data_IF_669210714433
#
_entry.id   IF_669210714433
#
_cell.length_a   1.000
_cell.length_b   1.000
_cell.length_c   1.000
_cell.angle_alpha   90.00
_cell.angle_beta   90.00
_cell.angle_gamma   90.00
#
_symmetry.space_group_name_H-M   'P 1'
#
loop_
_entity.id
_entity.type
_entity.pdbx_description
1 polymer ?
#
# COMPACT_ATOMS: atom_id res chain seq x y z
N UNK A 1 -23.21 -19.33 17.40
CA UNK A 1 -22.90 -18.22 16.26
C UNK A 1 -23.16 -19.24 14.89
N UNK A 2 -24.25 -19.01 13.95
CA UNK A 2 -24.81 -19.38 12.74
C UNK A 2 -23.22 -19.52 11.75
N UNK A 3 -22.86 -20.45 11.29
CA UNK A 3 -22.02 -20.56 10.19
C UNK A 3 -22.66 -19.66 8.65
N UNK A 4 -22.00 -18.69 8.75
CA UNK A 4 -22.14 -17.84 7.39
C UNK A 4 -21.94 -18.34 5.99
N UNK A 5 -23.21 -18.63 5.13
CA UNK A 5 -22.67 -19.58 4.45
C UNK A 5 -22.19 -18.52 2.84
N UNK A 6 -21.61 -19.09 2.55
CA UNK A 6 -21.35 -19.16 1.39
C UNK A 6 -22.38 -18.89 0.20
N UNK A 7 -22.48 -17.75 -0.68
CA UNK A 7 -23.31 -17.76 -1.95
C UNK A 7 -22.47 -17.50 -2.60
N UNK A 8 -23.25 -18.74 -3.47
CA UNK A 8 -22.76 -18.95 -5.24
C UNK A 8 -23.65 -18.14 -5.88
N UNK A 9 -22.69 -17.25 -6.66
CA UNK A 9 -23.31 -16.23 -7.54
C UNK A 9 -22.75 -16.09 -9.05
N UNK A 10 -23.49 -15.80 -10.37
CA UNK A 10 -22.88 -15.41 -11.48
C UNK A 10 -22.96 -14.57 -11.46
N UNK A 11 -21.69 -13.49 -12.10
CA UNK A 11 -21.50 -12.17 -12.56
C UNK A 11 -22.00 -11.77 -13.83
N UNK A 12 -23.05 -11.04 -13.57
CA UNK A 12 -24.35 -10.04 -14.87
C UNK A 12 -23.17 -9.83 -15.81
N UNK A 13 -22.09 -9.86 -15.33
CA UNK A 13 -20.95 -8.68 -16.14
C UNK A 13 -20.46 -9.24 -17.12
N UNK A 14 -19.84 -11.24 -16.44
CA UNK A 14 -19.05 -11.17 -17.35
C UNK A 14 -19.28 -13.05 -16.96
N UNK A 15 -20.51 -13.13 -16.88
CA UNK A 15 -20.83 -14.45 -16.56
C UNK A 15 -20.25 -15.65 -15.42
N UNK A 16 -19.00 -15.30 -15.04
CA UNK A 16 -18.31 -16.14 -14.40
C UNK A 16 -19.11 -16.36 -12.97
N UNK A 17 -19.01 -17.38 -12.45
CA UNK A 17 -19.09 -18.29 -11.36
C UNK A 17 -18.47 -17.75 -10.21
N UNK A 18 -18.83 -17.03 -8.88
CA UNK A 18 -18.28 -16.67 -8.03
C UNK A 18 -18.72 -16.67 -6.69
N UNK A 19 -18.24 -16.89 -5.42
CA UNK A 19 -18.35 -17.20 -3.72
C UNK A 19 -18.23 -15.90 -3.68
N UNK A 20 -19.49 -15.60 -2.70
CA UNK A 20 -18.94 -14.25 -1.92
C UNK A 20 -19.72 -14.89 -0.55
N UNK A 21 -19.00 -13.83 0.69
CA UNK A 21 -19.43 -13.96 2.29
C UNK A 21 -20.36 -12.73 2.35
N UNK A 22 -20.56 -11.25 1.14
CA UNK A 22 -20.74 -10.40 1.16
C UNK A 22 -22.43 -10.23 0.94
N UNK A 23 -23.41 -9.93 1.43
CA UNK A 23 -25.01 -10.20 1.50
C UNK A 23 -24.90 -8.80 -0.28
N UNK A 24 -24.28 -8.00 -0.39
CA UNK A 24 -24.77 -7.08 -1.03
C UNK A 24 -23.54 -6.80 -2.53
N UNK A 25 -22.77 -7.68 -2.54
CA UNK A 25 -21.91 -8.18 -3.92
C UNK A 25 -22.40 -9.07 -4.84
N UNK A 26 -22.52 -8.14 -6.05
CA UNK A 26 -23.41 -8.72 -6.99
C UNK A 26 -22.38 -8.99 -8.15
N UNK A 27 -20.91 -8.71 -8.16
CA UNK A 27 -20.12 -8.82 -9.06
C UNK A 27 -18.94 -9.30 -8.90
N UNK A 28 -18.36 -10.47 -9.24
CA UNK A 28 -17.42 -11.26 -9.50
C UNK A 28 -15.97 -9.99 -9.07
N UNK A 29 -15.87 -9.37 -9.65
CA UNK A 29 -14.82 -7.69 -9.44
C UNK A 29 -15.01 -6.69 -9.46
N UNK A 30 -14.29 -5.80 -9.18
CA UNK A 30 -14.43 -4.01 -8.97
C UNK A 30 -14.61 -3.48 -10.33
N UNK A 31 -13.66 -4.31 -11.54
CA UNK A 31 -13.73 -4.21 -12.79
C UNK A 31 -14.77 -4.55 -13.58
N UNK A 32 -15.42 -5.88 -12.88
CA UNK A 32 -17.05 -5.82 -13.81
C UNK A 32 -18.08 -4.87 -12.88
N UNK A 33 -17.95 -4.46 -11.70
CA UNK A 33 -18.80 -3.44 -10.94
C UNK A 33 -18.87 -2.37 -11.97
N UNK A 34 -17.23 -1.78 -12.13
CA UNK A 34 -17.27 -0.44 -12.83
C UNK A 34 -17.69 -0.60 -14.21
N UNK A 35 -17.28 -1.63 -14.86
CA UNK A 35 -18.18 -1.93 -16.49
C UNK A 35 -19.56 -2.29 -16.44
N UNK A 36 -20.63 -2.53 -15.60
CA UNK A 36 -21.61 -2.54 -15.26
C UNK A 36 -22.17 -1.13 -15.08
N UNK A 37 -21.42 -0.40 -14.64
CA UNK A 37 -21.97 1.31 -14.22
C UNK A 37 -21.37 2.13 -15.42
N UNK A 38 -20.70 1.87 -16.05
CA UNK A 38 -20.49 2.14 -17.90
C UNK A 38 -21.45 1.86 -18.16
N UNK A 39 -22.01 0.72 -18.71
CA UNK A 39 -22.81 0.73 -19.71
C UNK A 39 -24.37 0.98 -18.84
N UNK A 40 -24.75 0.89 -18.04
CA UNK A 40 -25.89 1.76 -17.34
C UNK A 40 -25.70 3.10 -17.66
N UNK A 41 -24.75 4.00 -17.49
CA UNK A 41 -24.22 5.86 -17.87
C UNK A 41 -24.30 5.75 -19.04
N UNK A 42 -24.12 4.70 -19.83
CA UNK A 42 -23.99 4.94 -21.19
C UNK A 42 -25.71 5.04 -21.85
N UNK A 43 -26.47 3.80 -21.14
CA UNK A 43 -27.69 3.89 -21.47
C UNK A 43 -28.58 5.40 -20.77
N UNK A 44 -28.19 5.60 -19.94
CA UNK A 44 -28.88 6.56 -18.98
C UNK A 44 -28.76 7.92 -19.93
N UNK A 45 -27.02 7.77 -20.46
CA UNK A 45 -27.37 9.21 -21.47
C UNK A 45 -27.94 8.87 -22.72
N UNK A 46 -28.18 7.51 -23.30
CA UNK A 46 -29.09 7.58 -24.44
C UNK A 46 -30.26 8.29 -24.59
N UNK A 47 -30.69 7.50 -23.57
CA UNK A 47 -32.09 7.89 -23.06
C UNK A 47 -32.29 9.32 -22.50
N UNK A 48 -31.54 10.27 -23.00
CA UNK A 48 -31.60 11.49 -22.39
C UNK A 48 -31.60 12.05 -21.01
N UNK A 49 -31.56 11.11 -20.25
CA UNK A 49 -31.33 11.49 -18.54
C UNK A 49 -29.77 11.77 -17.87
N UNK A 50 -29.79 12.68 -17.88
CA UNK A 50 -28.41 13.20 -17.03
C UNK A 50 -28.33 12.17 -15.51
N UNK A 51 -27.07 11.67 -15.65
CA UNK A 51 -26.96 10.76 -14.44
C UNK A 51 -26.70 11.43 -13.58
N UNK A 52 -27.50 11.62 -12.29
CA UNK A 52 -27.39 12.15 -10.85
C UNK A 52 -26.42 12.18 -10.44
N UNK A 53 -25.31 12.53 -9.58
CA UNK A 53 -24.64 12.26 -8.62
C UNK A 53 -25.50 11.86 -7.70
N UNK A 54 -25.26 10.74 -6.98
CA UNK A 54 -25.90 10.05 -5.76
C UNK A 54 -27.11 9.91 -5.85
N UNK A 55 -28.32 8.54 -5.48
CA UNK A 55 -29.06 8.11 -5.80
C UNK A 55 -30.44 8.86 -5.09
N UNK A 56 -31.31 8.14 -5.08
CA UNK A 56 -33.07 8.70 -4.52
C UNK A 56 -32.78 10.19 -3.29
N UNK A 57 -31.81 9.75 -2.49
CA UNK A 57 -31.74 10.27 -1.16
C UNK A 57 -30.81 11.81 -1.46
N UNK A 58 -30.06 12.03 -2.95
CA UNK A 58 -29.63 13.32 -2.97
C UNK A 58 -30.77 13.44 -4.20
N UNK A 59 -31.50 12.91 -4.60
CA UNK A 59 -32.63 13.50 -5.33
C UNK A 59 -33.79 14.05 -4.73
N UNK A 60 -34.02 14.15 -3.69
CA UNK A 60 -34.72 14.03 -2.37
C UNK A 60 -34.13 15.55 -1.54
N UNK A 61 -33.01 15.50 -1.34
CA UNK A 61 -32.59 16.76 -0.75
C UNK A 61 -32.52 17.61 -2.12
N UNK A 62 -32.48 17.64 -3.55
CA UNK A 62 -32.36 18.93 -4.01
C UNK A 62 -33.86 19.01 -4.29
N UNK A 63 -34.78 18.06 -4.38
CA UNK A 63 -36.42 18.67 -4.45
C UNK A 63 -36.98 19.52 -3.41
N UNK A 64 -35.79 19.11 -2.06
CA UNK A 64 -36.75 19.65 -0.82
C UNK A 64 -35.54 21.11 -0.70
N UNK A 65 -34.50 21.47 -1.27
CA UNK A 65 -33.55 22.70 -1.57
C UNK A 65 -34.61 23.43 -2.60
N UNK A 66 -35.16 22.63 -3.81
CA UNK A 66 -35.71 24.28 -5.01
C UNK A 66 -37.22 24.24 -3.89
N UNK A 67 -37.41 23.09 -3.20
CA UNK A 67 -38.95 23.87 -2.47
C UNK A 67 -38.75 25.20 -1.11
N UNK A 68 -37.38 24.94 -0.70
CA UNK A 68 -37.06 26.11 0.25
C UNK A 68 -36.66 26.96 -0.30
N UNK A 69 -36.60 26.98 -1.25
CA UNK A 69 -35.69 28.28 -2.48
C UNK A 69 -37.45 28.58 -2.67
N UNK A 70 -38.11 28.29 -3.41
CA UNK A 70 -39.18 28.75 -3.82
C UNK A 70 -39.87 29.41 -2.76
N UNK A 71 -40.27 28.54 -1.49
CA UNK A 71 -40.89 29.33 -0.77
C UNK A 71 -40.29 30.69 -0.03
N UNK A 72 -39.04 31.09 -0.80
CA UNK A 72 -38.15 32.25 0.16
C UNK A 72 -37.64 32.26 1.21
N UNK A 73 -37.40 30.89 1.56
CA UNK A 73 -36.33 30.44 2.90
C UNK A 73 -35.40 31.36 2.82
N UNK A 74 -34.73 32.04 3.81
CA UNK A 74 -33.31 32.23 3.71
C UNK A 74 -32.23 31.27 3.65
N UNK A 75 -31.24 30.65 2.90
CA UNK A 75 -31.02 29.89 3.28
C UNK A 75 -29.28 30.12 3.20
N UNK A 76 -28.89 29.58 3.43
CA UNK A 76 -27.06 29.28 3.46
C UNK A 76 -26.20 30.35 4.44
N UNK A 77 -25.49 31.22 3.71
CA UNK A 77 -24.12 32.43 3.76
C UNK A 77 -25.43 33.23 4.65
N UNK A 78 -26.74 33.25 4.05
CA UNK A 78 -27.15 34.83 4.54
C UNK A 78 -28.30 34.54 6.04
N UNK A 79 -28.60 32.72 5.68
CA UNK A 79 -29.69 32.88 6.95
C UNK A 79 -28.22 32.39 8.55
N UNK A 80 -26.92 32.05 7.61
CA UNK A 80 -25.71 32.39 9.18
C UNK A 80 -25.50 34.24 9.14
N UNK A 81 -25.47 34.91 8.30
CA UNK A 81 -25.41 36.11 9.09
C UNK A 81 -26.54 36.49 9.50
N UNK A 82 -28.06 36.37 9.32
CA UNK A 82 -29.09 36.74 10.23
C UNK A 82 -28.91 36.07 11.78
N UNK A 83 -28.66 35.04 11.75
CA UNK A 83 -27.79 34.19 13.05
C UNK A 83 -26.56 34.98 13.86
N UNK A 84 -25.97 35.51 13.11
CA UNK A 84 -24.67 36.36 13.44
C UNK A 84 -25.25 37.94 13.90
N UNK A 85 -26.22 38.16 13.20
CA UNK A 85 -26.75 39.55 13.75
C UNK A 85 -27.97 39.73 14.57
N UNK A 86 -28.78 38.52 15.14
CA UNK A 86 -29.68 37.83 15.67
C UNK A 86 -29.10 37.79 17.26
N UNK A 87 -27.46 38.01 17.36
CA UNK A 87 -26.99 37.41 18.26
C UNK A 87 -27.15 35.86 18.98
N UNK A 88 -27.20 34.99 18.63
CA UNK A 88 -27.94 33.54 18.55
C UNK A 88 -26.65 32.32 18.54
N UNK A 89 -25.76 33.01 17.52
CA UNK A 89 -24.33 32.35 17.56
C UNK A 89 -22.93 32.81 18.09
N UNK A 90 -22.45 33.26 18.82
CA UNK A 90 -21.30 32.96 19.00
C UNK A 90 -20.97 31.75 18.88
N UNK A 91 -20.09 31.78 17.31
CA UNK A 91 -19.11 31.14 16.93
C UNK A 91 -18.25 31.07 18.00
N UNK A 92 -18.14 30.36 18.70
CA UNK A 92 -16.73 30.48 19.40
C UNK A 92 -15.59 30.24 19.02
N UNK A 93 -14.53 30.99 18.11
CA UNK A 93 -13.18 30.93 17.80
C UNK A 93 -13.06 29.17 17.90
N UNK A 94 -12.40 28.85 16.55
CA UNK A 94 -12.09 27.29 16.46
C UNK A 94 -10.22 26.98 16.77
N UNK A 95 -10.65 27.50 18.25
CA UNK A 95 -9.48 27.60 18.97
C UNK A 95 -10.00 26.96 20.47
N UNK A 96 -9.61 25.93 20.31
CA UNK A 96 -9.47 25.12 21.69
C UNK A 96 -10.91 24.64 22.43
N UNK A 97 -11.59 24.08 21.39
CA UNK A 97 -12.32 22.98 21.48
C UNK A 97 -12.20 21.36 21.27
N UNK A 98 -12.28 20.65 21.83
CA UNK A 98 -11.44 19.54 21.46
C UNK A 98 -13.20 18.90 20.46
N UNK A 99 -12.59 18.03 19.33
CA UNK A 99 -13.53 17.78 18.85
C UNK A 99 -13.87 16.53 19.47
N UNK A 100 -15.18 16.09 19.96
CA UNK A 100 -15.69 14.86 20.53
C UNK A 100 -16.45 14.14 19.12
N UNK A 101 -15.34 13.01 18.81
CA UNK A 101 -16.24 12.36 17.58
C UNK A 101 -16.86 11.42 18.71
N UNK A 102 -18.25 11.54 18.70
CA UNK A 102 -19.14 10.31 19.50
C UNK A 102 -18.47 8.73 19.09
N UNK A 103 -18.04 8.09 20.09
CA UNK A 103 -17.66 6.61 20.37
C UNK A 103 -19.15 5.91 20.02
N UNK A 104 -18.96 5.22 18.89
CA UNK A 104 -20.09 3.96 19.15
C UNK A 104 -20.14 3.24 20.49
N UNK A 105 -21.34 2.68 20.72
CA UNK A 105 -21.77 2.03 21.66
C UNK A 105 -20.98 0.45 21.43
N UNK A 106 -20.06 -0.01 22.64
CA UNK A 106 -19.71 -1.10 22.50
C UNK A 106 -17.60 -0.76 21.88
N UNK A 107 -17.33 -0.29 21.93
CA UNK A 107 -15.87 0.54 22.20
C UNK A 107 -15.32 0.67 23.65
N UNK A 108 -14.66 -0.35 23.81
CA UNK A 108 -13.34 -0.06 24.86
C UNK A 108 -13.57 1.04 25.43
N UNK A 109 -13.28 1.57 26.47
CA UNK A 109 -13.17 3.06 27.79
C UNK A 109 -11.73 3.56 26.42
N UNK A 110 -10.75 2.68 26.97
CA UNK A 110 -9.68 2.98 26.42
C UNK A 110 -9.03 3.04 25.19
N UNK A 111 -10.06 2.80 24.50
CA UNK A 111 -9.96 3.15 22.78
C UNK A 111 -10.55 4.13 22.43
N UNK A 112 -12.05 5.09 23.04
CA UNK A 112 -12.54 6.26 22.84
C UNK A 112 -11.01 7.76 22.55
N UNK A 113 -11.16 8.04 21.83
CA UNK A 113 -10.67 9.23 21.52
C UNK A 113 -11.05 10.00 21.17
N UNK A 114 -10.68 11.67 21.79
CA UNK A 114 -11.17 12.86 21.94
C UNK A 114 -9.64 13.06 21.02
N UNK A 115 -10.29 13.60 19.94
CA UNK A 115 -8.79 14.40 19.02
C UNK A 115 -8.66 15.86 19.73
N UNK A 116 -7.60 15.83 20.66
CA UNK A 116 -7.25 17.59 20.93
C UNK A 116 -6.16 17.99 19.96
N UNK A 117 -6.87 19.06 19.21
CA UNK A 117 -6.46 19.50 18.27
C UNK A 117 -4.89 20.25 18.33
N UNK A 118 -4.32 21.00 19.29
CA UNK A 118 -3.14 21.79 19.50
C UNK A 118 -1.88 19.94 20.09
N UNK A 119 -2.64 19.31 20.72
CA UNK A 119 -1.58 18.18 21.31
C UNK A 119 -1.58 17.43 19.84
N UNK A 120 -2.25 17.01 18.69
CA UNK A 120 -1.95 16.79 17.67
C UNK A 120 -0.88 17.63 17.22
N UNK A 121 -0.99 19.09 16.72
CA UNK A 121 -0.09 19.42 16.33
C UNK A 121 1.25 19.76 16.54
N UNK A 122 1.59 20.44 18.04
CA UNK A 122 2.71 19.36 18.79
C UNK A 122 3.50 18.13 18.06
N UNK A 123 2.87 17.06 17.66
CA UNK A 123 3.07 16.10 17.67
C UNK A 123 3.33 15.90 16.60
N UNK A 124 2.64 16.57 15.49
CA UNK A 124 2.75 16.69 14.12
C UNK A 124 4.61 17.74 13.90
N UNK A 125 4.57 18.84 14.37
CA UNK A 125 5.63 20.04 14.37
C UNK A 125 7.30 18.61 14.84
N UNK A 126 6.67 18.03 15.91
CA UNK A 126 8.03 17.36 16.63
C UNK A 126 8.08 16.22 15.46
N UNK A 127 7.81 16.10 15.11
CA UNK A 127 8.06 14.65 13.80
C UNK A 127 8.52 15.20 12.37
N UNK A 128 7.96 16.73 11.82
CA UNK A 128 8.56 17.34 11.09
C UNK A 128 9.84 17.87 11.21
N UNK A 129 10.46 18.17 12.37
CA UNK A 129 11.90 17.99 12.76
C UNK A 129 12.64 17.08 12.72
N UNK A 130 11.96 16.01 13.15
CA UNK A 130 12.80 14.16 12.90
C UNK A 130 12.94 14.59 11.70
N UNK A 131 12.09 14.10 10.56
CA UNK A 131 11.85 14.08 9.26
C UNK A 131 12.82 14.27 8.62
N UNK A 132 13.08 16.19 8.77
CA UNK A 132 14.20 16.74 8.17
C UNK A 132 15.30 16.19 8.65
N UNK A 133 15.89 15.83 9.83
CA UNK A 133 16.67 15.53 9.90
C UNK A 133 17.81 14.14 9.63
N UNK A 134 16.48 13.46 8.89
CA UNK A 134 16.61 12.11 8.22
C UNK A 134 16.46 12.37 7.20
N UNK A 135 16.75 13.31 5.82
CA UNK A 135 16.11 13.49 4.47
C UNK A 135 17.82 13.47 3.74
N UNK A 136 18.20 12.44 3.95
CA UNK A 136 19.65 12.14 2.97
C UNK A 136 19.33 10.72 1.95
N UNK A 137 17.96 10.74 1.70
CA UNK A 137 17.74 9.46 0.75
C UNK A 137 16.64 9.63 -0.63
N UNK A 138 17.28 9.19 -1.32
CA UNK A 138 16.92 9.45 -2.95
C UNK A 138 15.07 8.80 -3.27
N UNK A 139 14.43 8.93 -1.66
CA UNK A 139 12.79 8.95 -0.96
C UNK A 139 12.00 10.40 -0.83
N UNK A 140 11.57 10.90 -1.36
CA UNK A 140 10.89 12.50 -1.02
C UNK A 140 9.66 11.72 -0.55
N UNK A 141 9.29 12.35 0.59
CA UNK A 141 8.25 12.14 1.25
C UNK A 141 7.25 13.18 1.43
N UNK A 142 6.26 12.92 0.82
CA UNK A 142 5.45 14.51 0.88
C UNK A 142 4.16 14.51 2.20
N UNK A 143 3.47 14.48 3.15
CA UNK A 143 2.61 14.33 4.03
C UNK A 143 1.43 15.38 4.38
N UNK A 144 0.44 15.29 4.64
CA UNK A 144 -0.24 16.59 4.93
C UNK A 144 -1.70 17.23 3.47
N UNK A 145 -2.36 17.51 4.81
CA UNK A 145 -3.67 17.95 3.58
C UNK A 145 -2.96 19.45 2.82
N UNK A 146 -3.46 19.06 1.42
CA UNK A 146 -3.20 20.25 0.52
C UNK A 146 -1.14 19.62 -0.19
N UNK A 147 -0.80 18.96 -0.03
CA UNK A 147 0.66 18.51 -0.27
C UNK A 147 0.23 18.23 -2.18
N UNK A 148 1.40 18.38 -2.57
CA UNK A 148 1.33 18.47 -3.58
C UNK A 148 2.38 18.80 -4.57
N UNK A 149 1.98 18.40 -6.47
CA UNK A 149 3.12 17.79 -7.43
C UNK A 149 2.57 18.86 -8.58
N UNK A 150 3.56 19.67 -8.88
CA UNK A 150 3.47 20.83 -9.94
C UNK A 150 4.53 21.54 -10.57
N UNK A 151 4.87 21.44 -11.99
CA UNK A 151 6.04 22.19 -12.59
C UNK A 151 5.83 23.35 -12.57
N UNK A 152 7.01 24.23 -12.33
CA UNK A 152 7.11 25.87 -12.59
C UNK A 152 8.62 26.05 -13.11
N UNK A 153 8.25 26.76 -14.34
CA UNK A 153 9.30 26.81 -15.11
C UNK A 153 10.39 26.15 -15.63
N UNK A 154 9.63 24.48 -16.07
CA UNK A 154 10.51 23.42 -16.19
C UNK A 154 10.91 22.78 -15.02
N UNK A 155 10.61 23.47 -13.86
CA UNK A 155 11.17 22.44 -12.52
C UNK A 155 10.05 21.92 -11.87
N UNK A 156 10.11 20.78 -11.31
CA UNK A 156 9.00 19.72 -10.29
C UNK A 156 9.37 21.00 -9.05
N UNK A 157 7.99 21.01 -8.09
CA UNK A 157 7.79 22.02 -7.24
C UNK A 157 6.73 20.63 -5.99
N UNK A 158 8.01 20.35 -5.59
CA UNK A 158 7.13 19.66 -4.23
C UNK A 158 6.81 20.58 -3.47
N UNK A 159 5.23 20.34 -2.96
CA UNK A 159 4.70 21.43 -1.76
C UNK A 159 4.15 20.65 -0.95
N UNK A 160 4.75 20.70 0.23
CA UNK A 160 4.81 20.40 1.51
C UNK A 160 2.98 20.26 1.91
N UNK A 161 2.38 19.38 2.62
CA UNK A 161 0.92 19.37 2.97
C UNK A 161 1.23 20.19 4.42
N UNK A 162 -0.16 20.33 4.66
CA UNK A 162 -0.45 21.01 6.17
C UNK A 162 -0.89 19.77 7.02
N UNK A 163 -0.20 19.74 7.79
CA UNK A 163 -0.51 18.87 9.02
C UNK A 163 -1.24 19.32 10.36
N UNK A 164 -1.06 20.55 10.60
CA UNK A 164 -1.45 20.99 11.78
C UNK A 164 -1.77 22.51 11.84
N UNK A 165 -1.28 23.32 10.86
CA UNK A 165 -2.12 24.66 11.21
C UNK A 165 -0.77 25.68 9.77
N UNK A 166 -0.33 25.64 10.19
CA UNK A 166 0.54 26.31 9.36
C UNK A 166 1.85 25.61 8.25
N UNK A 167 2.42 26.14 7.22
CA UNK A 167 3.26 26.02 6.13
C UNK A 167 4.34 26.38 5.98
N UNK A 168 4.91 26.13 7.19
CA UNK A 168 6.47 26.33 7.65
C UNK A 168 7.46 25.67 6.63
N UNK A 169 7.05 24.49 5.54
CA UNK A 169 7.51 23.88 4.91
C UNK A 169 7.94 24.50 4.24
N UNK A 170 9.46 24.92 3.09
CA UNK A 170 9.76 25.38 2.56
C UNK A 170 9.54 24.49 0.94
N UNK A 171 8.88 25.03 -0.05
CA UNK A 171 9.15 24.24 -1.43
C UNK A 171 9.84 23.89 -1.39
N UNK A 172 10.39 22.56 -2.08
CA UNK A 172 11.32 21.97 -2.62
C UNK A 172 11.53 22.09 -4.17
N UNK A 173 12.55 22.51 -4.46
CA UNK A 173 12.51 22.58 -6.27
C UNK A 173 13.24 20.93 -6.61
N UNK A 174 13.37 20.81 -7.52
CA UNK A 174 13.64 19.46 -7.76
C UNK A 174 14.09 19.88 -9.99
N UNK A 175 15.62 20.28 -9.63
CA UNK A 175 15.82 20.26 -10.98
C UNK A 175 16.53 19.18 -11.84
N UNK A 176 16.10 19.19 -12.98
CA UNK A 176 16.27 17.85 -13.97
C UNK A 176 18.14 17.47 -13.90
N UNK A 177 18.10 16.23 -13.75
CA UNK A 177 19.70 16.12 -13.46
C UNK A 177 20.19 16.24 -12.75
N UNK A 178 19.62 16.74 -11.66
CA UNK A 178 20.55 17.19 -10.23
C UNK A 178 19.68 17.11 -8.96
N UNK A 179 18.40 16.38 -8.80
CA UNK A 179 17.54 15.76 -7.62
C UNK A 179 17.81 14.39 -7.12
N UNK A 180 18.92 13.46 -7.94
CA UNK A 180 18.86 12.50 -6.91
C UNK A 180 17.45 11.83 -6.77
N UNK A 181 16.28 12.09 -6.71
CA UNK A 181 15.27 11.32 -6.14
C UNK A 181 14.60 10.48 -7.16
N UNK A 182 14.71 9.32 -6.67
CA UNK A 182 14.40 8.06 -7.22
C UNK A 182 12.45 8.34 -7.17
N UNK A 183 12.26 8.13 -6.03
CA UNK A 183 10.87 7.83 -5.52
C UNK A 183 9.91 8.92 -4.81
N UNK A 184 8.86 9.80 -5.16
CA UNK A 184 8.03 10.34 -4.55
C UNK A 184 6.92 9.52 -3.74
N UNK A 185 6.40 9.74 -2.32
CA UNK A 185 5.55 8.74 -1.70
C UNK A 185 4.65 10.34 -1.31
N UNK A 186 2.92 10.76 -1.77
CA UNK A 186 2.30 11.11 -1.05
C UNK A 186 1.35 10.72 -0.09
N UNK A 187 1.42 10.64 1.17
CA UNK A 187 0.88 10.62 2.10
C UNK A 187 -0.77 11.08 1.93
N UNK A 188 -1.29 10.30 1.73
CA UNK A 188 -2.91 11.68 2.61
C UNK A 188 -3.62 11.39 0.91
N UNK A 189 -4.90 11.71 0.87
CA UNK A 189 -5.93 11.49 -0.17
C UNK A 189 -6.52 12.88 -0.52
N UNK A 190 -5.85 14.18 0.43
CA UNK A 190 -6.21 15.52 -0.25
C UNK A 190 -4.86 16.30 -0.49
N UNK A 191 -4.27 16.24 -1.55
CA UNK A 191 -3.44 16.86 -2.50
C UNK A 191 -3.48 16.76 -3.91
N UNK A 192 -2.45 17.41 -4.21
CA UNK A 192 -3.08 18.03 -6.11
C UNK A 192 -1.71 17.33 -6.86
N UNK A 193 -1.99 17.14 -8.34
CA UNK A 193 -0.90 16.60 -9.26
C UNK A 193 -0.86 16.76 -10.16
N UNK A 194 -0.29 17.76 -10.76
CA UNK A 194 -0.51 18.66 -11.86
C UNK A 194 -0.33 17.13 -13.14
N UNK A 195 -0.98 16.81 -14.29
CA UNK A 195 -0.31 16.62 -15.60
C UNK A 195 1.08 16.81 -15.88
N UNK A 196 1.51 17.96 -16.33
CA UNK A 196 3.12 18.32 -16.26
C UNK A 196 4.04 17.62 -14.96
N UNK A 197 3.79 17.68 -13.88
CA UNK A 197 4.24 16.83 -12.75
C UNK A 197 4.25 15.72 -12.58
N UNK A 198 3.48 14.79 -13.34
CA UNK A 198 3.39 13.30 -13.51
C UNK A 198 4.18 13.15 -14.97
N UNK A 199 4.04 14.21 -15.82
CA UNK A 199 5.06 13.70 -16.86
C UNK A 199 6.82 13.94 -16.40
N UNK A 200 6.69 14.91 -16.03
CA UNK A 200 7.92 14.96 -15.32
C UNK A 200 8.84 14.18 -14.67
N UNK A 201 7.60 13.40 -13.75
CA UNK A 201 8.53 12.35 -13.31
C UNK A 201 9.02 11.35 -13.74
N UNK A 202 7.81 10.84 -14.76
CA UNK A 202 8.17 9.82 -16.16
C UNK A 202 9.35 10.05 -16.62
N UNK A 203 9.50 11.32 -17.01
CA UNK A 203 10.99 11.49 -18.28
C UNK A 203 12.08 11.84 -17.08
N UNK A 204 12.09 11.61 -15.62
CA UNK A 204 12.81 11.57 -14.65
C UNK A 204 13.28 9.98 -13.96
N UNK A 205 12.16 9.12 -14.94
CA UNK A 205 12.36 8.09 -13.92
C UNK A 205 11.64 7.99 -12.56
N UNK A 206 11.71 9.21 -12.01
CA UNK A 206 10.84 9.09 -10.73
C UNK A 206 9.51 8.32 -10.84
N UNK A 207 9.64 7.01 -9.78
CA UNK A 207 8.14 6.74 -9.14
C UNK A 207 7.39 7.47 -8.08
N UNK A 208 5.81 7.58 -8.71
CA UNK A 208 5.50 7.94 -7.78
C UNK A 208 4.18 7.54 -7.16
N UNK A 209 3.85 7.15 -5.64
CA UNK A 209 2.93 6.23 -4.90
C UNK A 209 2.46 7.62 -4.36
N UNK A 210 0.87 7.05 -4.10
CA UNK A 210 0.00 7.64 -2.91
C UNK A 210 -0.33 6.75 -2.60
N UNK A 211 -0.07 6.95 -1.49
CA UNK A 211 -0.69 5.80 -0.06
C UNK A 211 -1.83 6.60 0.87
N UNK A 212 -2.87 6.24 1.13
CA UNK A 212 -4.12 6.30 1.96
C UNK A 212 -2.98 6.93 3.53
N UNK A 213 -4.09 6.59 4.54
CA UNK A 213 -4.07 6.80 6.10
C UNK A 213 -4.17 5.85 6.75
N UNK A 214 -4.07 4.49 6.34
CA UNK A 214 -4.35 3.35 6.61
C UNK A 214 -2.75 2.50 5.75
N UNK A 215 -1.76 3.08 4.81
CA UNK A 215 -0.86 2.66 4.34
C UNK A 215 -1.19 1.59 3.22
N UNK A 216 -2.12 2.03 2.66
CA UNK A 216 -2.88 1.31 1.47
C UNK A 216 -2.51 2.22 0.28
N UNK A 217 -1.94 1.74 -0.96
CA UNK A 217 -1.64 1.89 -1.96
C UNK A 217 -2.78 2.49 -3.02
N UNK A 218 -3.57 3.85 -2.99
CA UNK A 218 -4.09 4.49 -3.98
C UNK A 218 -4.11 4.32 -5.10
N UNK A 219 -2.78 4.76 -5.30
CA UNK A 219 -1.89 4.52 -6.68
C UNK A 219 -0.79 4.95 -7.13
N UNK A 220 -0.25 4.36 -8.29
CA UNK A 220 1.35 3.81 -8.58
C UNK A 220 1.34 4.59 -9.92
N UNK A 221 2.01 5.50 -10.19
CA UNK A 221 2.03 6.18 -11.37
C UNK A 221 4.03 5.55 -11.64
N UNK A 222 3.88 4.73 -12.63
CA UNK A 222 5.52 4.04 -12.96
C UNK A 222 5.82 4.70 -13.76
N UNK A 223 7.29 4.73 -14.45
CA UNK A 223 8.16 4.83 -16.20
C UNK A 223 7.68 4.04 -16.78
N UNK A 224 7.22 4.30 -18.14
CA UNK A 224 6.78 4.00 -19.31
C UNK A 224 7.35 2.55 -18.98
N UNK A 225 6.31 0.76 -19.20
CA UNK A 225 6.43 -0.60 -18.74
C UNK A 225 7.01 -0.71 -20.60
N UNK A 226 8.15 -1.20 -20.77
CA UNK A 226 8.46 -2.47 -21.92
C UNK A 226 7.68 -2.80 -21.67
N UNK A 227 6.38 -3.99 -23.02
CA UNK A 227 6.02 -4.93 -23.07
C UNK A 227 6.64 -6.18 -23.00
N UNK A 228 6.75 -7.20 -22.04
CA UNK A 228 7.61 -8.42 -21.97
C UNK A 228 6.60 -9.73 -22.25
N UNK A 229 6.07 -9.19 -23.20
CA UNK A 229 4.57 -10.27 -24.13
C UNK A 229 5.62 -11.78 -23.69
N UNK A 230 6.75 -12.19 -24.02
CA UNK A 230 7.39 -13.54 -23.47
C UNK A 230 7.43 -14.12 -22.10
N UNK A 231 7.81 -12.46 -21.15
CA UNK A 231 7.75 -13.12 -19.53
C UNK A 231 6.84 -13.37 -18.85
N UNK A 232 5.19 -12.52 -19.45
CA UNK A 232 4.24 -12.69 -19.15
C UNK A 232 3.66 -14.07 -19.38
N UNK A 233 3.62 -14.53 -20.82
CA UNK A 233 3.60 -15.96 -20.94
C UNK A 233 4.63 -17.15 -20.51
N UNK A 234 5.34 -17.01 -19.94
CA UNK A 234 6.58 -17.20 -19.09
C UNK A 234 5.66 -17.66 -17.92
N UNK A 235 5.30 -16.85 -16.98
CA UNK A 235 4.23 -16.54 -15.45
C UNK A 235 3.51 -16.89 -15.63
N UNK A 236 2.21 -17.17 -16.47
CA UNK A 236 1.12 -17.96 -17.25
C UNK A 236 1.14 -19.22 -17.30
N UNK A 237 3.00 -20.02 -17.32
CA UNK A 237 2.23 -21.30 -18.12
C UNK A 237 3.42 -22.48 -17.16
N UNK A 238 4.12 -21.64 -15.84
CA UNK A 238 5.06 -22.08 -15.02
C UNK A 238 4.40 -22.60 -13.45
N UNK A 239 5.04 -23.77 -13.14
CA UNK A 239 4.05 -24.38 -11.99
C UNK A 239 4.26 -23.42 -10.37
N UNK A 240 3.28 -22.82 -10.18
CA UNK A 240 3.35 -22.04 -8.79
C UNK A 240 4.38 -22.53 -7.60
N UNK A 241 4.05 -23.63 -7.44
CA UNK A 241 4.65 -24.31 -6.51
C UNK A 241 6.19 -24.22 -6.52
N UNK A 242 7.19 -24.22 -7.46
CA UNK A 242 8.53 -24.04 -7.43
C UNK A 242 9.41 -22.42 -7.21
N UNK A 243 8.30 -21.73 -7.60
CA UNK A 243 8.44 -20.06 -7.68
C UNK A 243 8.12 -19.75 -6.41
N UNK A 244 6.91 -20.30 -5.60
CA UNK A 244 5.98 -20.08 -4.16
C UNK A 244 7.39 -21.13 -3.59
N UNK A 245 7.90 -21.68 -3.42
CA UNK A 245 8.91 -22.52 -2.57
C UNK A 245 10.35 -21.60 -2.07
N UNK A 246 10.84 -21.32 -3.63
CA UNK A 246 12.12 -20.48 -3.87
C UNK A 246 11.43 -19.33 -2.93
N UNK A 247 10.77 -17.83 -2.78
CA UNK A 247 10.51 -17.56 -2.25
C UNK A 247 10.44 -17.28 -0.64
N UNK A 248 9.53 -18.42 -0.11
CA UNK A 248 9.43 -18.68 1.41
C UNK A 248 10.55 -19.14 1.43
N UNK A 249 11.42 -19.73 0.95
CA UNK A 249 12.67 -20.51 1.31
C UNK A 249 13.92 -19.07 1.78
N UNK A 250 13.50 -18.54 0.86
CA UNK A 250 14.39 -17.47 0.93
C UNK A 250 13.95 -16.53 1.95
N UNK A 251 12.26 -16.04 2.01
CA UNK A 251 12.12 -15.17 3.18
C UNK A 251 12.57 -16.02 4.35
N UNK A 252 12.93 -17.47 4.76
CA UNK A 252 12.92 -18.06 5.94
C UNK A 252 14.33 -17.93 6.51
N UNK A 253 15.29 -17.86 5.55
CA UNK A 253 16.95 -17.79 5.44
C UNK A 253 17.19 -16.11 5.79
N UNK A 254 16.00 -15.10 5.47
CA UNK A 254 16.35 -13.59 6.18
C UNK A 254 15.68 -13.37 7.13
N UNK A 255 14.90 -14.29 7.99
CA UNK A 255 14.22 -14.29 9.39
C UNK A 255 15.07 -15.30 9.63
N UNK A 256 16.40 -15.66 9.36
CA UNK A 256 17.39 -16.22 10.55
C UNK A 256 17.96 -15.09 11.31
N UNK A 257 17.75 -14.94 12.38
CA UNK A 257 18.34 -13.66 13.46
C UNK A 257 19.00 -13.58 14.32
N UNK A 258 18.93 -14.90 15.18
CA UNK A 258 19.63 -15.43 16.56
C UNK A 258 19.29 -17.15 16.65
N UNK A 259 19.23 -16.73 18.17
CA UNK A 259 19.23 -18.36 18.62
C UNK A 259 17.74 -19.54 18.49
N UNK A 260 16.95 -18.66 17.50
CA UNK A 260 15.37 -19.52 16.75
C UNK A 260 16.10 -20.02 15.81
N UNK A 261 16.88 -19.64 15.04
CA UNK A 261 17.30 -19.91 13.68
C UNK A 261 16.94 -21.69 13.49
N UNK A 262 17.25 -22.46 14.55
CA UNK A 262 17.16 -23.61 14.06
C UNK A 262 15.91 -24.10 13.70
N UNK A 263 15.17 -23.77 14.58
CA UNK A 263 13.48 -23.76 14.57
C UNK A 263 13.42 -23.12 12.74
N UNK A 264 13.90 -22.35 12.96
CA UNK A 264 13.30 -21.86 10.94
C UNK A 264 13.86 -22.89 10.07
N UNK A 265 14.90 -23.07 10.33
CA UNK A 265 15.99 -24.10 9.70
C UNK A 265 14.89 -25.36 9.65
N UNK A 266 14.29 -26.14 10.30
CA UNK A 266 13.81 -26.99 10.35
C UNK A 266 12.27 -26.37 9.90
N UNK A 267 11.45 -25.84 9.88
CA UNK A 267 10.43 -25.05 9.00
C UNK A 267 10.97 -25.12 7.70
N UNK A 268 12.36 -24.52 7.50
CA UNK A 268 12.85 -24.15 5.87
C UNK A 268 13.04 -25.73 5.10
N UNK A 269 13.62 -26.55 6.24
CA UNK A 269 13.84 -28.00 5.23
C UNK A 269 12.35 -28.68 5.24
N UNK A 270 11.22 -28.52 6.10
CA UNK A 270 9.93 -28.68 5.45
C UNK A 270 9.38 -28.02 4.57
N UNK A 271 9.71 -27.09 3.80
CA UNK A 271 9.10 -26.34 2.84
C UNK A 271 9.71 -27.05 1.45
N UNK A 272 10.80 -27.75 1.64
CA UNK A 272 11.36 -28.50 0.28
C UNK A 272 10.12 -29.40 0.23
N UNK A 273 9.90 -30.22 0.99
CA UNK A 273 9.18 -31.36 0.41
C UNK A 273 7.29 -30.86 0.45
N UNK A 274 7.28 -30.17 0.89
CA UNK A 274 5.81 -29.19 1.17
C UNK A 274 4.64 -29.02 -0.34
N UNK A 275 3.87 -29.72 -0.65
CA UNK A 275 3.18 -29.46 -1.34
C UNK A 275 1.61 -30.23 -1.19
N UNK A 276 0.82 -29.63 -1.59
CA UNK A 276 0.46 -28.64 -2.86
C UNK A 276 0.77 -27.19 -2.21
N UNK A 277 0.92 -26.24 -3.17
CA UNK A 277 1.11 -24.69 -2.50
C UNK A 277 0.41 -24.45 -0.95
N UNK A 278 -0.73 -25.00 -0.62
CA UNK A 278 -1.64 -24.67 0.64
C UNK A 278 -0.55 -25.18 1.66
N UNK A 279 0.10 -26.38 1.01
CA UNK A 279 0.76 -26.94 2.44
C UNK A 279 1.62 -26.20 2.73
N UNK A 280 2.69 -25.61 1.62
CA UNK A 280 3.49 -24.58 2.18
C UNK A 280 3.40 -23.57 2.29
N UNK A 281 1.89 -22.89 2.52
CA UNK A 281 1.61 -21.92 3.16
C UNK A 281 1.49 -21.79 4.69
N UNK A 282 0.80 -22.97 4.86
CA UNK A 282 0.56 -23.31 5.93
C UNK A 282 2.37 -23.55 7.02
N UNK A 283 3.00 -24.41 6.58
CA UNK A 283 4.59 -24.24 7.06
C UNK A 283 5.38 -22.58 6.89
N UNK A 284 4.86 -22.16 5.81
CA UNK A 284 5.59 -20.20 5.70
C UNK A 284 4.26 -19.63 7.31
N UNK A 285 2.99 -20.02 7.53
CA UNK A 285 2.14 -19.41 8.54
C UNK A 285 3.26 -20.03 10.26
N UNK A 286 3.32 -20.86 10.39
CA UNK A 286 3.99 -21.85 11.30
C UNK A 286 5.20 -20.82 11.75
N UNK A 287 6.28 -20.71 10.61
CA UNK A 287 7.10 -20.13 10.82
C UNK A 287 7.55 -19.16 11.01
N UNK A 288 6.15 -18.03 10.22
CA UNK A 288 5.81 -16.81 10.65
C UNK A 288 5.94 -16.42 12.26
N UNK A 289 4.87 -17.40 12.66
CA UNK A 289 4.71 -17.12 14.17
C UNK A 289 5.89 -17.42 14.81
N UNK A 290 7.08 -18.64 14.67
CA UNK A 290 8.49 -18.64 15.36
C UNK A 290 9.56 -17.22 14.74
N UNK A 291 9.23 -16.66 14.22
CA UNK A 291 9.48 -15.71 13.59
C UNK A 291 9.35 -14.12 14.70
N UNK A 292 7.71 -14.17 14.23
CA UNK A 292 7.34 -13.02 15.49
C UNK A 292 7.52 -13.26 16.78
N UNK A 293 7.56 -14.12 17.21
CA UNK A 293 7.84 -15.03 18.99
C UNK A 293 9.12 -14.16 19.30
N UNK A 294 10.14 -13.98 18.51
CA UNK A 294 11.28 -13.38 18.25
C UNK A 294 11.42 -11.88 18.67
N UNK A 295 10.19 -11.30 18.32
CA UNK A 295 9.84 -9.97 18.68
C UNK A 295 8.97 -9.50 19.92
N UNK A 296 8.54 -10.98 20.65
CA UNK A 296 7.45 -10.85 21.13
C UNK A 296 8.61 -10.08 22.99
N UNK A 297 7.52 -8.63 23.27
CA UNK A 297 8.45 -8.14 24.89
C UNK A 297 8.79 -6.84 24.10
N UNK A 298 9.54 -6.82 22.87
CA UNK A 298 9.93 -5.63 22.50
C UNK A 298 9.46 -4.31 23.46
N UNK A 299 9.84 -3.39 24.20
CA UNK A 299 9.16 -2.35 25.16
C UNK A 299 9.39 -1.24 23.94
N UNK A 300 8.09 -0.70 24.23
CA UNK A 300 8.09 1.19 23.77
C UNK A 300 8.19 1.77 25.01
N UNK A 301 8.90 3.09 24.82
CA UNK A 301 8.66 4.15 25.79
C UNK A 301 8.17 5.22 25.60
N UNK A 302 6.89 5.18 26.45
CA UNK A 302 5.95 6.12 26.49
C UNK A 302 5.72 7.41 27.56
N UNK A 303 5.85 8.56 26.76
CA UNK A 303 5.71 10.08 27.41
C UNK A 303 4.24 10.81 27.97
N UNK A 304 3.79 11.79 28.72
CA UNK A 304 2.48 11.59 28.95
C UNK A 304 1.93 11.13 29.62
N UNK A 305 0.22 11.29 28.99
CA UNK A 305 -0.79 10.62 29.30
C UNK A 305 -1.01 9.02 29.46
N UNK A 306 -1.49 8.59 30.27
CA UNK A 306 -1.30 7.20 30.42
C UNK A 306 -1.98 6.41 28.93
N UNK A 307 -1.29 4.91 28.61
CA UNK A 307 -1.73 4.84 27.02
C UNK A 307 -2.20 3.25 27.72
N UNK A 308 -2.67 2.95 26.50
CA UNK A 308 -3.25 1.03 26.81
C UNK A 308 -2.54 0.02 27.26
N UNK A 309 -2.56 -0.39 27.84
CA UNK A 309 -1.45 -1.53 28.99
C UNK A 309 -0.38 -2.09 27.96
N UNK A 310 -1.18 -2.69 26.82
CA UNK A 310 -0.73 -3.24 25.43
C UNK A 310 0.22 -2.68 24.53
N UNK A 311 0.34 -1.29 24.99
CA UNK A 311 1.32 -0.33 23.78
C UNK A 311 2.42 -0.75 24.36
N UNK A 312 2.66 -0.82 25.64
CA UNK A 312 4.48 -1.37 26.89
C UNK A 312 5.15 -1.88 26.02
N UNK A 313 4.27 -2.89 25.06
CA UNK A 313 5.43 -4.20 24.49
C UNK A 313 4.58 -4.57 23.41
N UNK A 314 5.50 -4.95 22.46
CA UNK A 314 4.80 -5.32 20.80
C UNK A 314 4.94 -7.11 21.31
N UNK A 315 3.24 -7.76 21.31
CA UNK A 315 3.00 -8.78 21.35
C UNK A 315 2.73 -9.84 20.09
N UNK A 316 3.08 -9.05 19.19
CA UNK A 316 3.46 -9.79 17.75
C UNK A 316 2.45 -9.14 16.56
N UNK A 317 2.35 -10.02 15.88
CA UNK A 317 1.64 -8.95 14.38
C UNK A 317 0.31 -10.47 14.01
N UNK A 318 -0.33 -9.40 15.03
CA UNK A 318 -1.61 -9.78 15.05
C UNK A 318 -3.02 -8.53 16.18
N UNK A 319 -4.06 -8.92 15.21
CA UNK A 319 -5.22 -7.66 15.54
C UNK A 319 -6.16 -8.39 16.01
N UNK A 320 -6.46 -7.99 16.96
CA UNK A 320 -8.10 -8.87 17.49
C UNK A 320 -9.07 -8.46 16.50
N UNK A 321 -9.37 -7.54 16.23
CA UNK A 321 -10.32 -6.55 14.85
C UNK A 321 -10.76 -7.77 13.41
N UNK A 322 -9.30 -8.37 13.36
CA UNK A 322 -9.20 -8.97 12.09
C UNK A 322 -8.39 -10.33 12.06
N UNK A 323 -8.05 -10.83 12.94
CA UNK A 323 -7.86 -11.97 13.84
C UNK A 323 -6.12 -12.17 12.61
N UNK A 324 -5.78 -11.31 12.20
CA UNK A 324 -4.84 -11.08 10.96
C UNK A 324 -3.15 -9.68 11.45
N UNK A 325 -2.72 -9.71 10.74
CA UNK A 325 -1.79 -8.00 10.71
C UNK A 325 -2.77 -6.91 10.18
N UNK A 326 -3.92 -6.85 9.57
CA UNK A 326 -4.76 -5.87 8.89
C UNK A 326 -5.66 -4.93 10.52
N UNK A 327 -5.70 -3.85 10.38
CA UNK A 327 -6.76 -3.24 11.22
C UNK A 327 -6.08 -2.85 12.39
N UNK A 328 -4.88 -2.60 12.51
CA UNK A 328 -3.78 -2.15 13.56
C UNK A 328 -4.26 -1.99 15.16
N UNK A 329 -4.35 -2.46 15.75
CA UNK A 329 -5.08 -1.79 17.31
C UNK A 329 -3.51 -1.69 17.90
N UNK A 330 -2.17 -1.96 17.73
CA UNK A 330 -0.91 -1.96 18.17
C UNK A 330 -0.45 -0.85 17.24
N UNK A 331 0.10 -0.09 18.00
CA UNK A 331 1.55 1.50 17.28
C UNK A 331 2.12 0.52 16.61
N UNK A 332 3.33 -0.53 16.93
CA UNK A 332 4.07 -0.86 16.18
C UNK A 332 3.19 -1.96 14.73
N UNK A 333 2.12 -2.19 14.96
CA UNK A 333 1.60 -3.03 14.00
C UNK A 333 0.98 -2.00 12.89
N UNK A 334 0.74 -0.76 13.37
CA UNK A 334 0.19 0.39 12.39
C UNK A 334 1.68 0.96 11.60
N UNK A 335 2.66 1.28 12.29
CA UNK A 335 3.74 1.44 11.53
C UNK A 335 3.61 0.13 10.84
N UNK A 336 4.19 -0.98 10.87
CA UNK A 336 4.16 -2.04 9.89
C UNK A 336 3.29 -2.20 8.84
N UNK A 337 2.20 -1.93 9.18
CA UNK A 337 1.31 -1.87 8.17
C UNK A 337 1.40 -0.42 6.88
N UNK A 338 1.64 0.30 7.56
CA UNK A 338 2.13 1.46 6.50
C UNK A 338 3.83 1.43 5.59
N UNK A 339 4.75 0.47 6.12
CA UNK A 339 6.36 0.28 5.69
C UNK A 339 5.89 -0.50 5.33
N UNK A 340 5.28 -1.52 4.85
CA UNK A 340 4.21 -2.77 4.13
C UNK A 340 3.84 -2.15 2.83
N UNK A 341 3.37 -0.96 3.17
CA UNK A 341 2.20 -0.47 2.05
C UNK A 341 3.14 0.40 1.04
N UNK A 342 4.18 0.71 1.61
CA UNK A 342 5.33 1.74 0.85
C UNK A 342 6.01 0.60 -0.06
N UNK A 343 6.35 -0.37 0.50
CA UNK A 343 7.20 -1.58 0.11
C UNK A 343 6.36 -2.13 -0.70
N UNK A 344 5.27 -2.41 -1.19
CA UNK A 344 4.28 -2.87 -1.99
C UNK A 344 4.06 -1.91 -2.88
N UNK A 345 4.34 -0.87 -3.06
CA UNK A 345 4.26 0.58 -4.32
C UNK A 345 5.12 0.15 -4.97
N UNK A 346 6.79 0.22 -4.27
CA UNK A 346 7.86 -0.15 -4.82
C UNK A 346 8.44 -1.24 -5.64
N UNK A 347 7.50 -2.61 -4.97
CA UNK A 347 7.70 -4.33 -5.92
C UNK A 347 7.06 -3.82 -6.56
N UNK A 348 5.34 -3.40 -6.71
CA UNK A 348 4.89 -3.22 -8.40
C UNK A 348 5.29 -2.04 -9.21
N UNK A 349 5.76 -1.30 -9.08
CA UNK A 349 6.67 -0.32 -10.10
C UNK A 349 7.82 -1.74 -10.64
N UNK A 350 8.83 -2.08 -9.71
CA UNK A 350 10.05 -2.89 -9.97
C UNK A 350 9.05 -3.93 -11.02
N UNK A 351 7.85 -4.65 -10.68
CA UNK A 351 7.41 -5.94 -11.35
C UNK A 351 6.93 -5.09 -12.72
N UNK A 352 6.33 -4.53 -12.57
CA UNK A 352 5.58 -3.22 -14.04
C UNK A 352 6.57 -3.10 -15.12
N UNK A 353 7.83 -2.41 -14.32
CA UNK A 353 8.94 -1.59 -15.26
C UNK A 353 9.73 -3.25 -15.96
N UNK A 354 9.81 -4.37 -15.17
CA UNK A 354 10.30 -5.70 -15.98
C UNK A 354 8.92 -6.16 -17.09
N UNK A 355 8.06 -5.71 -17.19
CA UNK A 355 6.88 -6.07 -17.96
C UNK A 355 6.28 -7.19 -17.37
N UNK A 356 6.24 -7.41 -16.28
CA UNK A 356 5.69 -8.53 -15.54
C UNK A 356 3.85 -8.25 -15.28
N UNK A 357 3.00 -9.39 -15.12
CA UNK A 357 1.63 -8.90 -14.23
C UNK A 357 1.52 -8.88 -12.94
N UNK A 358 1.48 -8.07 -12.22
CA UNK A 358 1.34 -7.59 -10.85
C UNK A 358 -0.03 -8.79 -10.53
N UNK A 359 -0.61 -9.05 -10.99
CA UNK A 359 -2.02 -9.73 -10.28
C UNK A 359 -1.18 -11.48 -10.10
N UNK A 360 -0.67 -11.76 -10.71
CA UNK A 360 -0.10 -13.52 -11.06
C UNK A 360 0.93 -13.86 -10.03
N UNK A 361 0.51 -13.94 -9.28
CA UNK A 361 0.81 -14.73 -7.79
C UNK A 361 1.38 -15.83 -8.47
N UNK A 362 1.92 -16.40 -7.19
CA UNK A 362 2.67 -17.95 -6.93
C UNK A 362 2.98 -18.99 -5.88
N UNK A 363 2.34 -17.97 -5.02
CA UNK A 363 2.30 -18.07 -3.39
C UNK A 363 1.11 -18.08 -2.72
N UNK A 364 0.77 -16.33 -3.56
CA UNK A 364 -0.79 -16.02 -3.05
C UNK A 364 -1.88 -16.17 -4.42
N UNK A 365 -2.18 -16.95 -4.20
CA UNK A 365 -3.50 -17.23 -4.99
C UNK A 365 -3.92 -16.09 -6.00
N UNK A 366 -4.09 -15.82 -7.46
CA UNK A 366 -4.11 -14.92 -8.49
C UNK A 366 -6.18 -14.24 -8.19
N UNK A 367 -6.30 -13.55 -8.02
CA UNK A 367 -7.49 -12.75 -7.38
C UNK A 367 -7.90 -11.40 -7.81
N UNK A 368 -8.65 -11.49 -8.38
CA UNK A 368 -9.11 -9.40 -9.36
C UNK A 368 -9.01 -8.89 -8.50
N UNK A 369 -8.03 -8.11 -8.92
CA UNK A 369 -7.82 -6.51 -8.61
C UNK A 369 -6.89 -6.58 -7.18
N UNK A 370 -6.34 -7.65 -7.00
CA UNK A 370 -5.02 -7.64 -5.97
C UNK A 370 -3.78 -8.44 -6.74
N UNK A 371 -2.92 -7.67 -6.39
CA UNK A 371 -1.69 -7.56 -7.23
C UNK A 371 -0.77 -8.49 -5.99
N UNK A 372 -1.15 -9.72 -6.20
CA UNK A 372 -0.47 -10.91 -5.58
C UNK A 372 1.02 -11.16 -6.32
N UNK A 373 1.45 -10.92 -7.37
CA UNK A 373 2.84 -11.46 -7.36
C UNK A 373 3.58 -10.26 -6.59
N UNK A 374 3.01 -8.97 -6.34
CA UNK A 374 3.56 -7.89 -5.31
C UNK A 374 3.92 -8.99 -4.34
N UNK A 375 2.79 -9.65 -3.68
CA UNK A 375 3.28 -9.96 -2.02
C UNK A 375 3.96 -10.90 -2.30
N UNK A 376 4.01 -12.06 -2.94
CA UNK A 376 4.89 -12.67 -3.17
C UNK A 376 6.35 -12.08 -3.31
N UNK A 377 6.70 -11.59 -3.86
CA UNK A 377 8.08 -10.59 -4.01
C UNK A 377 8.57 -9.62 -3.19
N UNK A 378 7.63 -9.44 -2.07
CA UNK A 378 7.70 -8.87 -0.48
C UNK A 378 8.32 -9.69 0.03
N UNK A 379 7.87 -11.28 0.16
CA UNK A 379 8.15 -12.15 1.47
C UNK A 379 9.45 -12.68 1.75
N UNK A 380 10.62 -12.43 0.81
CA UNK A 380 12.16 -12.04 0.99
C UNK A 380 12.85 -10.54 1.83
N UNK A 381 11.67 -9.51 1.45
CA UNK A 381 11.98 -8.13 1.53
C UNK A 381 11.64 -7.90 3.39
N UNK A 382 10.39 -8.43 3.56
CA UNK A 382 9.87 -8.18 4.83
C UNK A 382 11.02 -8.17 6.16
N UNK A 383 11.36 -9.04 6.41
CA UNK A 383 12.43 -8.99 7.55
C UNK A 383 13.92 -8.26 7.07
N UNK A 384 13.89 -7.67 6.22
CA UNK A 384 14.67 -6.00 6.47
C UNK A 384 14.28 -5.16 6.91
N UNK A 385 12.61 -4.91 6.53
CA UNK A 385 12.00 -3.43 6.93
C UNK A 385 11.68 -4.05 8.70
N UNK A 386 11.64 -5.47 8.75
CA UNK A 386 11.09 -5.24 10.09
C UNK A 386 12.44 -4.95 11.11
N UNK A 387 13.22 -5.43 10.26
CA UNK A 387 14.78 -5.65 11.07
C UNK A 387 15.18 -3.34 11.43
N UNK A 388 14.93 -2.99 10.42
CA UNK A 388 15.28 -1.58 10.46
C UNK A 388 14.05 -0.71 11.65
N UNK A 389 13.01 -0.84 11.20
CA UNK A 389 11.80 -0.63 11.96
C UNK A 389 11.78 -1.19 13.51
N UNK A 390 11.94 -1.99 13.81
CA UNK A 390 11.26 -2.41 15.32
C UNK A 390 12.67 -2.10 16.00
N UNK A 391 14.16 -2.28 15.86
CA UNK A 391 14.80 -1.63 17.03
C UNK A 391 14.77 -0.41 16.82
N UNK A 392 14.37 0.78 15.66
CA UNK A 392 13.51 2.21 15.64
C UNK A 392 12.64 2.81 16.57
N UNK A 393 11.82 1.80 16.34
CA UNK A 393 10.25 2.11 17.22
C UNK A 393 10.62 1.53 18.82
N UNK A 394 11.49 0.89 19.14
CA UNK A 394 11.98 0.89 20.86
C UNK A 394 13.32 2.03 21.42
N UNK A 395 13.61 2.18 20.17
CA UNK A 395 14.79 3.28 20.98
C UNK A 395 13.58 4.94 21.29
N UNK A 396 12.53 4.80 20.13
CA UNK A 396 11.61 6.19 20.58
C UNK A 396 11.31 6.35 21.66
N UNK A 397 11.01 7.63 22.32
CA UNK A 397 9.30 8.04 23.05
C UNK A 397 8.85 8.85 22.69
N UNK A 398 7.38 8.06 22.39
CA UNK A 398 6.53 7.90 21.92
C UNK A 398 5.67 8.85 22.85
N UNK A 399 4.35 9.45 22.12
CA UNK A 399 3.28 10.07 23.17
C UNK A 399 1.69 9.47 22.59
N UNK A 400 0.62 9.22 23.12
CA UNK A 400 -0.07 8.64 22.99
C UNK A 400 -1.20 9.07 21.52
N UNK A 401 -0.77 10.65 21.69
CA UNK A 401 -1.33 11.22 20.24
C UNK A 401 -0.70 11.38 19.14
N UNK A 402 0.63 10.61 19.30
CA UNK A 402 1.80 10.09 17.72
C UNK A 402 0.55 9.19 16.75
N UNK A 403 -0.60 8.32 17.71
CA UNK A 403 -1.19 7.33 16.96
C UNK A 403 -2.96 7.84 17.35
N UNK A 404 -3.30 8.32 16.82
CA UNK A 404 -4.66 8.82 16.78
C UNK A 404 -5.76 7.31 15.82
N UNK A 405 -6.39 7.20 17.06
CA UNK A 405 -7.50 6.00 17.14
C UNK A 405 -8.77 6.23 16.06
N UNK A 406 -9.01 5.55 15.18
CA UNK A 406 -10.33 5.59 14.51
C UNK A 406 -11.74 4.97 15.53
N UNK A 407 -12.79 5.37 14.70
CA UNK A 407 -13.80 4.83 15.34
C UNK A 407 -14.26 3.53 15.27
N UNK A 408 -13.50 2.92 14.70
CA UNK A 408 -13.48 1.24 14.46
C UNK A 408 -12.35 0.43 15.61
N UNK A 409 -11.91 1.27 16.28
CA UNK A 409 -10.07 0.81 17.14
C UNK A 409 -9.09 0.56 16.63
N UNK A 410 -8.97 1.29 15.18
CA UNK A 410 -7.82 0.80 13.93
C UNK A 410 -7.07 2.29 14.45
N UNK A 411 -5.59 1.71 14.97
CA UNK A 411 -4.65 2.71 15.22
C UNK A 411 -4.28 3.35 14.17
N UNK A 412 -3.78 4.55 14.02
CA UNK A 412 -3.13 5.54 12.55
C UNK A 412 -1.98 6.03 13.07
N UNK A 413 -1.41 6.35 12.07
CA UNK A 413 0.09 7.23 12.45
C UNK A 413 -0.45 8.98 11.86
N UNK A 414 0.18 9.63 12.65
CA UNK A 414 0.33 10.95 12.24
C UNK A 414 1.30 11.12 11.28
N UNK A 415 0.66 11.61 9.66
CA UNK A 415 1.30 11.86 8.72
C UNK A 415 2.79 12.60 8.90
N UNK A 416 3.08 12.87 10.09
CA UNK A 416 4.66 13.39 9.95
C UNK A 416 5.51 12.02 10.21
N UNK A 417 4.44 11.41 11.34
CA UNK A 417 5.34 10.21 12.01
C UNK A 417 5.47 9.33 10.64
N UNK A 418 4.30 9.38 10.14
CA UNK A 418 4.33 7.92 8.62
C UNK A 418 5.43 8.69 7.46
N UNK A 419 5.99 9.92 7.24
CA UNK A 419 6.80 10.27 6.77
C UNK A 419 8.55 9.50 7.49
N UNK A 420 8.53 9.85 9.05
CA UNK A 420 9.81 8.69 9.26
C UNK A 420 9.15 7.62 9.16
N UNK A 421 8.65 7.15 9.38
CA UNK A 421 8.26 5.18 9.01
C UNK A 421 8.71 5.21 7.21
N UNK A 422 8.31 5.69 6.53
CA UNK A 422 8.80 6.08 5.90
C UNK A 422 10.27 5.82 5.20
N UNK A 423 11.26 6.99 5.86
CA UNK A 423 12.83 6.82 5.51
C UNK A 423 13.14 5.67 6.25
N UNK A 424 12.71 5.29 7.46
CA UNK A 424 13.37 4.12 8.30
C UNK A 424 13.45 3.13 7.36
N UNK A 425 12.15 2.88 7.06
CA UNK A 425 11.37 1.31 6.75
C UNK A 425 12.18 1.38 5.34
N UNK A 426 12.01 2.37 4.73
CA UNK A 426 13.13 2.39 3.08
C UNK A 426 14.51 1.50 2.98
N UNK A 427 13.95 0.41 2.01
CA UNK A 427 15.04 -0.10 1.13
C UNK A 427 15.36 0.21 0.07
N UNK A 428 17.34 -0.15 -0.24
CA UNK A 428 17.59 0.71 -1.39
C UNK A 428 17.15 -0.23 -2.75
N UNK A 429 16.81 0.89 -3.80
CA UNK A 429 16.38 0.36 -5.06
C UNK A 429 16.71 -1.37 -5.73
N UNK A 430 18.04 -1.15 -5.30
CA UNK A 430 19.00 -2.55 -5.99
C UNK A 430 18.33 -3.77 -5.08
N UNK A 431 17.84 -3.60 -4.05
CA UNK A 431 17.37 -4.60 -2.59
C UNK A 431 16.29 -5.29 -3.38
N UNK A 432 15.23 -4.78 -3.70
CA UNK A 432 13.68 -5.02 -4.07
C UNK A 432 14.29 -5.53 -5.40
N UNK A 433 15.24 -4.98 -6.72
CA UNK A 433 15.53 -4.99 -7.77
C UNK A 433 15.89 -6.43 -8.00
N UNK A 434 16.96 -6.76 -7.31
CA UNK A 434 17.54 -8.30 -6.55
C UNK A 434 16.98 -9.12 -6.76
N UNK A 435 16.03 -9.02 -5.90
CA UNK A 435 14.52 -10.42 -5.53
C UNK A 435 13.67 -10.19 -7.23
N UNK A 436 13.23 -9.07 -7.50
CA UNK A 436 13.01 -9.35 -8.87
C UNK A 436 13.66 -9.94 -9.92
N UNK A 437 14.97 -9.82 -9.95
CA UNK A 437 16.01 -10.26 -10.94
C UNK A 437 16.06 -11.84 -10.76
N UNK A 438 16.00 -12.45 -9.51
CA UNK A 438 16.35 -13.67 -9.14
C UNK A 438 14.62 -14.15 -9.66
N UNK A 439 13.48 -13.34 -9.28
CA UNK A 439 12.55 -14.36 -9.75
C UNK A 439 12.42 -14.35 -11.54
N UNK A 440 12.73 -13.50 -11.86
CA UNK A 440 12.77 -13.14 -13.44
C UNK A 440 13.81 -14.60 -13.97
N UNK A 441 14.92 -14.41 -13.12
CA UNK A 441 16.30 -15.88 -13.54
C UNK A 441 15.49 -16.89 -13.58
N UNK A 442 14.58 -17.34 -12.68
CA UNK A 442 14.13 -18.84 -12.42
C UNK A 442 13.37 -18.68 -13.30
N UNK A 443 12.04 -17.83 -13.79
CA UNK A 443 11.09 -17.87 -14.54
C UNK A 443 11.91 -18.47 -16.02
N UNK A 444 13.25 -17.74 -16.43
CA UNK A 444 14.13 -18.29 -17.41
C UNK A 444 14.37 -19.48 -17.52
N UNK A 445 14.54 -19.53 -16.21
CA UNK A 445 15.59 -21.17 -16.57
C UNK A 445 14.63 -22.51 -16.27
N UNK A 446 13.79 -21.78 -15.42
CA UNK A 446 12.40 -23.19 -15.84
C UNK A 446 11.94 -23.39 -17.40
N UNK A 447 12.21 -22.48 -17.93
CA UNK A 447 11.23 -22.53 -19.60
C UNK A 447 11.65 -23.38 -20.32
N UNK A 448 13.00 -24.42 -20.14
CA UNK A 448 13.95 -25.16 -20.66
C UNK A 448 14.42 -24.40 -21.65
N UNK A 449 15.34 -24.52 -22.74
CA UNK A 449 15.99 -24.35 -23.37
C UNK A 449 14.80 -23.59 -25.09
N UNK A 450 14.98 -22.52 -25.01
CA UNK A 450 14.67 -21.56 -25.90
C UNK A 450 14.05 -22.28 -27.75
N UNK A 451 12.51 -22.72 -27.71
CA UNK A 451 12.62 -22.86 -29.13
C UNK A 451 12.70 -21.65 -29.75
N UNK A 452 14.08 -21.52 -30.74
CA UNK A 452 13.98 -19.98 -31.79
C UNK A 452 14.94 -19.04 -31.03
N UNK A 453 16.03 -19.27 -30.53
CA UNK A 453 17.29 -18.73 -30.26
C UNK A 453 18.11 -18.63 -31.20
N UNK A 454 18.41 -17.75 -32.68
CA UNK A 454 19.08 -18.04 -33.67
C UNK A 454 20.44 -17.79 -33.34
N UNK A 455 21.11 -17.59 -32.37
CA UNK A 455 22.59 -17.24 -32.17
C UNK A 455 23.15 -18.78 -31.98
N UNK A 456 22.48 -19.13 -30.79
CA UNK A 456 22.79 -20.62 -30.84
C UNK A 456 22.67 -21.75 -31.35
N UNK A 457 21.65 -21.37 -32.50
CA UNK A 457 21.68 -22.10 -33.39
C UNK A 457 22.74 -22.26 -34.70
N UNK A 458 22.93 -21.09 -34.60
CA UNK A 458 24.23 -20.95 -35.40
C UNK A 458 25.42 -21.56 -34.80
N UNK A 459 25.58 -21.38 -33.67
CA UNK A 459 26.49 -21.66 -32.56
C UNK A 459 26.71 -23.24 -32.67
N UNK A 460 25.81 -24.06 -33.02
CA UNK A 460 25.14 -25.24 -33.06
C UNK A 460 25.87 -25.62 -34.88
N UNK A 461 25.04 -25.18 -35.40
CA UNK A 461 25.34 -25.62 -36.85
C UNK A 461 26.57 -25.55 -37.32
N UNK A 462 27.55 -24.53 -36.96
CA UNK A 462 28.60 -24.16 -37.12
C UNK A 462 29.84 -25.46 -36.41
N UNK A 463 29.12 -25.84 -35.77
CA UNK A 463 30.40 -26.77 -34.76
C UNK A 463 29.61 -28.20 -35.35
N UNK A 464 28.97 -28.64 -35.83
CA UNK A 464 28.28 -29.29 -36.76
C UNK A 464 28.81 -29.69 -37.74
N UNK A 465 28.81 -28.86 -38.85
CA UNK A 465 29.42 -28.30 -40.04
C UNK A 465 31.15 -28.67 -39.64
N UNK A 466 32.12 -27.81 -38.66
CA UNK A 466 33.83 -27.75 -38.43
C UNK A 466 33.73 -29.38 -38.03
N UNK A 467 33.16 -29.97 -37.46
CA UNK A 467 33.25 -31.59 -36.92
C UNK A 467 32.95 -32.77 -38.52
N UNK A 468 32.27 -32.19 -39.07
CA UNK A 468 31.67 -32.95 -40.44
C UNK A 468 33.35 -32.92 -41.83
N UNK A 469 33.52 -31.83 -41.65
CA UNK A 469 34.63 -31.45 -42.35
C UNK A 469 36.00 -32.23 -41.96
N UNK A 470 36.52 -32.08 -40.24
CA UNK A 470 37.52 -32.58 -40.01
C UNK A 470 37.64 -34.15 -40.35
N UNK A 471 35.92 -35.20 -40.31
CA UNK A 471 36.18 -36.48 -40.79
C UNK A 471 36.15 -36.48 -42.31
N UNK A 472 35.93 -35.82 -43.05
CA UNK A 472 36.32 -35.71 -44.42
C UNK A 472 37.80 -35.38 -45.28
N UNK A 473 38.62 -34.45 -44.20
CA UNK A 473 39.89 -34.53 -44.13
C UNK A 473 40.76 -35.68 -43.57
N UNK A 474 40.51 -36.83 -42.69
CA UNK A 474 40.83 -37.33 -42.16
C UNK A 474 40.78 -38.96 -42.62
N UNK A 475 39.76 -39.31 -43.83
CA UNK A 475 39.80 -40.48 -44.80
C UNK A 475 40.65 -39.83 -46.03
#
# INVERSE_FOLDING_TARGET
MPLREYRHLTCPQCEASFVTKERTQTYCSRACSCAAMRLRLAETRASGETPGHGGTAAETRRASLAKRRASGEVMGWALHRQKMADGEERIASLDGRPVLVPARNGVPEHLKFTLDGDAYRDAGERWEVRAGAMEASATLVLAGRGCGLRVLRGDLVAQPGLTHTTCDGEERRLYRGQHGIETIVLVGTAGSVTLAALQWCREQDITLLSVDREGRISGVVSPVSPAAAHLRRLQYTLLPLHLARMLVLWKLRECCRDERSSQLEEYARRCEDAAPVETLRTVEGQAARVYWQSWEGLPLTWVGPPVPPLWHRFDGRISPLSQSGRHATHPVNAMLNFAYGVLAGHVERCIVSRGLDPAMGSLHAPKDGRPSLVYDLMEPLRPHVDARLLPWASSQSWRRIDFPVSVSGVVRLNPQLARCVVIVASLPAAAVEGVLDAYVGFLRSSAGPRVGDPERSRARAGRALGKRQKRLTRA
#
